data_IF_550419860011
#
_entry.id   IF_550419860011
#
_cell.length_a   1.000
_cell.length_b   1.000
_cell.length_c   1.000
_cell.angle_alpha   90.00
_cell.angle_beta   90.00
_cell.angle_gamma   90.00
#
_symmetry.space_group_name_H-M   'P 1'
#
loop_
_entity.id
_entity.type
_entity.pdbx_description
1 polymer ?
#
# COMPACT_ATOMS: atom_id res chain seq x y z
N UNK A 1 24.41 -19.51 -19.12
CA UNK A 1 24.72 -18.44 -17.62
C UNK A 1 24.21 -17.48 -17.11
N UNK A 2 23.67 -18.02 -16.11
CA UNK A 2 22.57 -16.77 -15.51
C UNK A 2 22.74 -15.35 -14.94
N UNK A 3 21.84 -14.52 -15.85
CA UNK A 3 22.13 -13.05 -15.64
C UNK A 3 22.36 -12.71 -14.09
N UNK A 4 23.27 -11.79 -14.40
CA UNK A 4 23.35 -11.03 -13.18
C UNK A 4 21.84 -10.31 -12.50
N UNK A 5 22.09 -9.63 -11.83
CA UNK A 5 21.28 -8.86 -10.77
C UNK A 5 21.28 -7.56 -11.14
N UNK A 6 22.17 -6.96 -12.24
CA UNK A 6 22.54 -5.69 -12.65
C UNK A 6 21.61 -4.77 -12.37
N UNK A 7 20.42 -5.12 -12.66
CA UNK A 7 19.03 -3.77 -12.98
C UNK A 7 18.47 -3.45 -11.78
N UNK A 8 18.84 -4.41 -10.84
CA UNK A 8 18.66 -4.13 -9.23
C UNK A 8 19.62 -3.35 -8.17
N UNK A 9 21.19 -4.38 -8.71
CA UNK A 9 22.39 -3.32 -8.21
C UNK A 9 21.91 -1.79 -8.68
N UNK A 10 21.68 -1.62 -9.69
CA UNK A 10 21.96 -0.37 -10.15
C UNK A 10 20.89 0.86 -9.74
N UNK A 11 19.84 0.05 -9.36
CA UNK A 11 19.13 0.62 -8.38
C UNK A 11 19.16 1.02 -7.31
N UNK A 12 19.18 0.03 -6.39
CA UNK A 12 19.83 0.07 -4.79
C UNK A 12 21.42 0.47 -4.38
N UNK A 13 21.71 0.44 -5.17
CA UNK A 13 23.57 0.77 -4.91
C UNK A 13 24.03 1.77 -5.87
N UNK A 14 23.79 3.35 -5.74
CA UNK A 14 24.21 4.08 -6.77
C UNK A 14 25.15 4.33 -6.24
N UNK A 15 26.01 4.35 -5.41
CA UNK A 15 27.16 4.58 -4.64
C UNK A 15 28.11 3.21 -5.00
N UNK A 16 27.94 2.13 -5.48
CA UNK A 16 28.55 1.21 -5.16
C UNK A 16 27.98 -0.25 -4.62
N UNK A 17 28.42 -1.48 -3.88
CA UNK A 17 27.67 -2.56 -3.46
C UNK A 17 27.80 -1.94 -1.70
N UNK A 18 26.52 -2.14 -0.54
CA UNK A 18 25.97 -2.02 0.30
C UNK A 18 26.11 -3.17 0.80
N UNK A 19 26.74 -3.81 2.05
CA UNK A 19 26.91 -4.37 3.03
C UNK A 19 25.90 -4.28 4.14
N UNK A 20 24.39 -5.73 3.73
CA UNK A 20 23.83 -5.48 4.48
C UNK A 20 23.81 -5.73 6.18
N UNK A 21 25.14 -6.52 6.14
CA UNK A 21 25.40 -6.28 7.89
C UNK A 21 26.31 -5.37 8.47
N UNK A 22 27.36 -4.92 7.77
CA UNK A 22 27.78 -3.68 8.64
C UNK A 22 27.40 -2.29 7.89
N UNK A 23 26.72 -2.00 6.34
CA UNK A 23 26.90 -0.94 6.14
C UNK A 23 27.88 0.12 5.72
N UNK A 24 28.91 -1.15 5.49
CA UNK A 24 29.69 -0.07 4.12
C UNK A 24 30.04 0.31 2.83
N UNK A 25 29.65 1.31 2.57
CA UNK A 25 29.51 1.00 0.93
C UNK A 25 30.92 0.80 0.05
N UNK A 26 30.84 0.17 -0.94
CA UNK A 26 31.98 0.22 -2.06
C UNK A 26 32.79 -0.79 -1.85
N UNK A 27 32.66 -1.74 -0.14
CA UNK A 27 33.89 -1.92 0.04
C UNK A 27 33.84 -3.67 0.06
N UNK A 28 33.41 -4.01 -1.41
CA UNK A 28 33.04 -5.23 -1.76
C UNK A 28 33.84 -5.91 -2.95
N UNK A 29 34.03 -6.92 -3.11
CA UNK A 29 34.21 -7.55 -3.56
C UNK A 29 33.61 -8.85 -4.50
N UNK A 30 33.43 -8.54 -5.72
CA UNK A 30 32.38 -9.78 -6.78
C UNK A 30 33.07 -10.83 -6.71
N UNK A 31 32.40 -11.76 -6.40
CA UNK A 31 32.94 -13.73 -6.38
C UNK A 31 32.53 -13.79 -7.75
N UNK A 32 33.62 -14.21 -8.15
CA UNK A 32 33.78 -14.25 -9.53
C UNK A 32 33.38 -16.67 -9.42
N UNK A 33 33.98 -17.27 -10.78
CA UNK A 33 33.69 -18.35 -10.82
C UNK A 33 32.61 -19.05 -10.84
N UNK A 34 32.88 -20.38 -11.79
CA UNK A 34 31.10 -21.57 -11.60
C UNK A 34 30.56 -21.82 -10.36
N UNK A 35 31.34 -22.08 -9.17
CA UNK A 35 30.85 -22.36 -7.94
C UNK A 35 29.75 -21.31 -7.41
N UNK A 36 30.40 -20.18 -8.08
CA UNK A 36 29.23 -19.28 -7.13
C UNK A 36 28.39 -18.74 -7.78
N UNK A 37 26.81 -18.40 -7.26
CA UNK A 37 25.44 -17.50 -7.84
C UNK A 37 26.02 -16.53 -8.19
N UNK A 38 25.58 -15.98 -9.42
CA UNK A 38 25.89 -14.73 -10.10
C UNK A 38 25.19 -13.38 -9.21
N UNK A 39 26.27 -12.55 -8.85
CA UNK A 39 26.14 -11.47 -8.09
C UNK A 39 26.03 -11.48 -6.54
N UNK A 40 26.74 -12.90 -5.89
CA UNK A 40 27.44 -12.26 -5.04
C UNK A 40 29.01 -12.11 -4.85
N UNK A 41 28.89 -11.31 -3.70
CA UNK A 41 29.77 -10.12 -3.46
C UNK A 41 30.39 -10.94 -1.66
N UNK A 42 31.32 -10.57 -1.78
CA UNK A 42 31.86 -10.53 -0.13
C UNK A 42 32.30 -9.28 0.88
N UNK A 43 32.39 -8.76 1.75
CA UNK A 43 32.27 -7.29 2.29
C UNK A 43 33.97 -7.60 2.77
N UNK A 44 34.66 -6.64 2.35
CA UNK A 44 35.92 -6.50 2.74
C UNK A 44 36.22 -5.87 4.56
N UNK A 45 35.36 -5.23 5.32
CA UNK A 45 35.50 -5.31 6.15
C UNK A 45 34.85 -6.16 6.74
N UNK A 46 33.33 -6.55 6.98
CA UNK A 46 33.35 -7.56 7.84
C UNK A 46 33.14 -9.37 7.72
N UNK A 47 33.88 -9.41 6.41
CA UNK A 47 34.12 -10.95 5.72
C UNK A 47 33.02 -11.49 5.39
N UNK A 48 31.31 -10.94 5.60
CA UNK A 48 30.45 -11.89 5.23
C UNK A 48 29.84 -11.66 3.56
N UNK A 49 29.46 -13.02 3.20
CA UNK A 49 28.67 -13.11 1.87
C UNK A 49 27.33 -12.41 1.21
N UNK A 50 27.39 -11.24 0.69
CA UNK A 50 25.92 -10.94 0.39
C UNK A 50 25.50 -10.81 -0.74
N UNK A 51 24.30 -10.58 -1.19
CA UNK A 51 23.57 -10.20 -2.55
C UNK A 51 22.55 -8.87 -2.58
N UNK A 52 22.50 -8.16 -3.53
CA UNK A 52 21.79 -7.14 -3.61
C UNK A 52 20.04 -7.90 -2.86
N UNK A 53 19.42 -8.59 -3.12
CA UNK A 53 18.44 -9.51 -2.21
C UNK A 53 18.21 -9.81 -0.98
N UNK A 54 19.48 -9.51 -0.46
CA UNK A 54 19.94 -9.85 0.97
C UNK A 54 19.31 -8.66 1.88
N UNK A 55 18.93 -8.93 2.87
CA UNK A 55 17.98 -7.30 3.84
C UNK A 55 16.71 -6.57 2.71
N UNK A 56 16.22 -7.29 1.94
CA UNK A 56 15.03 -6.73 1.02
C UNK A 56 14.11 -7.58 1.16
N UNK A 57 12.63 -7.38 0.44
CA UNK A 57 11.55 -8.27 0.18
C UNK A 57 12.15 -9.36 -0.72
N UNK A 58 12.97 -9.62 -1.27
CA UNK A 58 13.15 -10.52 -2.61
C UNK A 58 14.26 -11.67 -2.11
N UNK A 59 14.35 -10.83 -0.52
CA UNK A 59 15.52 -12.15 0.13
C UNK A 59 15.01 -13.47 0.52
N UNK A 60 15.63 -14.93 -0.01
CA UNK A 60 15.39 -16.24 0.21
C UNK A 60 13.94 -16.43 -0.98
N UNK A 61 13.92 -16.13 -1.86
CA UNK A 61 12.50 -16.23 -2.63
C UNK A 61 13.44 -16.99 -4.08
N UNK A 62 12.36 -18.05 -4.34
CA UNK A 62 13.00 -19.23 -5.03
C UNK A 62 12.08 -18.72 -6.42
N UNK A 63 11.32 -17.51 -6.88
CA UNK A 63 11.05 -16.79 -7.68
C UNK A 63 12.57 -15.99 -8.51
N UNK A 64 12.40 -16.04 -9.35
CA UNK A 64 13.71 -15.76 -10.31
C UNK A 64 13.90 -14.39 -10.61
N UNK A 65 14.54 -13.37 -10.23
CA UNK A 65 14.37 -11.93 -9.65
C UNK A 65 13.89 -11.29 -11.05
N UNK A 66 14.45 -11.70 -12.14
CA UNK A 66 13.40 -11.61 -13.58
C UNK A 66 11.55 -11.45 -12.89
N UNK A 67 11.20 -11.96 -12.71
CA UNK A 67 9.95 -12.63 -12.54
C UNK A 67 9.46 -11.75 -11.80
N UNK A 68 10.27 -11.02 -10.82
CA UNK A 68 10.09 -10.36 -9.24
C UNK A 68 9.87 -8.66 -9.88
N UNK A 69 11.07 -8.61 -10.62
CA UNK A 69 10.69 -7.18 -11.29
C UNK A 69 9.54 -7.19 -12.60
N UNK A 70 9.39 -8.04 -13.08
CA UNK A 70 8.05 -8.03 -14.21
C UNK A 70 6.89 -7.89 -13.70
N UNK A 71 6.64 -8.71 -12.50
CA UNK A 71 5.53 -8.40 -11.66
C UNK A 71 4.98 -7.06 -10.86
N UNK A 72 6.43 -6.55 -10.59
CA UNK A 72 6.61 -5.26 -10.10
C UNK A 72 5.85 -4.48 -10.89
N UNK A 73 6.50 -4.50 -12.11
CA UNK A 73 5.69 -3.70 -13.61
C UNK A 73 4.96 -3.65 -13.81
N UNK A 74 4.05 -4.81 -13.55
CA UNK A 74 2.57 -5.13 -13.88
C UNK A 74 1.76 -4.53 -12.91
N UNK A 75 2.03 -4.75 -11.54
CA UNK A 75 1.36 -3.94 -10.75
C UNK A 75 1.37 -2.60 -10.61
N UNK A 76 2.08 -2.05 -10.65
CA UNK A 76 2.29 -0.52 -11.12
C UNK A 76 1.94 0.35 -12.30
N UNK A 77 1.74 -0.09 -13.54
CA UNK A 77 1.36 -0.15 -14.76
C UNK A 77 -0.30 0.06 -14.53
N UNK A 78 -0.76 -0.68 -13.59
CA UNK A 78 -1.91 -1.12 -13.80
C UNK A 78 -2.86 0.05 -12.72
N UNK A 79 -3.86 0.44 -13.66
CA UNK A 79 -4.65 2.02 -13.01
C UNK A 79 -5.69 0.90 -11.78
N UNK A 80 -6.07 -0.36 -11.63
CA UNK A 80 -6.85 -0.67 -10.87
C UNK A 80 -6.32 -1.94 -10.07
N UNK A 81 -5.05 -2.18 -10.57
CA UNK A 81 -4.16 -3.33 -10.35
C UNK A 81 -4.58 -4.84 -10.73
N UNK A 82 -3.39 -5.60 -10.62
CA UNK A 82 -3.91 -6.69 -11.10
C UNK A 82 -4.11 -7.53 -10.25
N UNK A 83 -5.07 -9.00 -10.37
CA UNK A 83 -5.47 -9.92 -9.52
C UNK A 83 -3.82 -11.16 -9.51
N UNK A 84 -3.59 -11.75 -8.55
CA UNK A 84 -2.74 -12.35 -8.20
C UNK A 84 -2.27 -13.45 -9.55
N UNK A 85 -3.87 -14.29 -9.62
CA UNK A 85 -4.25 -15.02 -10.65
C UNK A 85 -3.66 -14.47 -12.28
N UNK A 86 -3.90 -13.64 -12.45
CA UNK A 86 -3.11 -12.73 -13.68
C UNK A 86 -1.99 -13.03 -13.54
N UNK A 87 -1.20 -12.27 -12.94
CA UNK A 87 0.21 -12.48 -12.64
C UNK A 87 0.67 -13.64 -12.79
N UNK A 88 0.27 -14.43 -11.72
CA UNK A 88 0.44 -15.82 -12.39
C UNK A 88 0.54 -16.65 -13.20
N UNK A 89 -0.60 -16.26 -14.24
CA UNK A 89 -0.17 -17.16 -15.59
C UNK A 89 0.59 -15.99 -16.45
N UNK A 90 0.60 -14.82 -16.25
CA UNK A 90 1.55 -14.28 -17.25
C UNK A 90 3.21 -14.37 -17.22
N UNK A 91 3.27 -14.83 -15.73
CA UNK A 91 4.65 -15.30 -15.21
C UNK A 91 4.80 -16.75 -15.09
N UNK A 92 4.20 -17.60 -15.41
CA UNK A 92 4.00 -19.29 -15.16
C UNK A 92 4.14 -19.43 -13.81
N UNK A 93 3.54 -18.71 -12.72
CA UNK A 93 3.95 -18.85 -11.82
C UNK A 93 2.53 -19.86 -10.75
N UNK A 94 2.72 -20.83 -10.15
CA UNK A 94 1.98 -21.42 -9.23
C UNK A 94 0.72 -20.53 -8.75
N UNK A 95 -0.48 -20.44 -8.42
CA UNK A 95 -1.42 -19.41 -8.01
C UNK A 95 -0.93 -18.80 -6.48
N UNK A 96 -0.32 -20.07 -5.40
CA UNK A 96 -0.33 -19.61 -3.91
C UNK A 96 1.52 -19.00 -3.84
N UNK A 97 2.11 -18.86 -5.26
CA UNK A 97 3.60 -18.23 -5.23
C UNK A 97 3.56 -17.00 -6.09
N UNK A 98 2.51 -16.46 -7.11
CA UNK A 98 1.96 -15.56 -7.36
C UNK A 98 1.21 -14.71 -5.88
N UNK A 99 0.25 -15.55 -5.49
CA UNK A 99 -0.32 -14.34 -4.70
C UNK A 99 0.76 -13.91 -3.06
N UNK A 100 1.69 -15.11 -2.99
CA UNK A 100 2.58 -14.19 -2.19
C UNK A 100 3.50 -13.67 -2.56
N UNK A 101 4.17 -13.35 -3.90
CA UNK A 101 4.70 -12.71 -4.53
C UNK A 101 4.18 -10.96 -5.06
N UNK A 102 2.58 -11.06 -4.92
CA UNK A 102 1.64 -9.94 -5.30
C UNK A 102 2.16 -9.32 -3.94
N UNK A 103 1.86 -9.84 -2.44
CA UNK A 103 2.05 -9.76 -1.03
C UNK A 103 2.67 -9.16 -0.49
N UNK A 104 3.66 -9.23 -0.93
CA UNK A 104 5.48 -8.99 -0.46
C UNK A 104 5.47 -7.78 -1.60
N UNK A 105 5.42 -7.75 -2.87
CA UNK A 105 5.55 -6.48 -3.83
C UNK A 105 4.45 -4.88 -2.99
N UNK A 106 3.06 -5.56 -2.24
CA UNK A 106 2.15 -4.47 -1.54
C UNK A 106 2.71 -3.69 -0.47
N UNK A 107 3.59 -4.86 -0.01
CA UNK A 107 4.50 -4.46 1.19
C UNK A 107 5.54 -3.56 1.11
N UNK A 108 6.18 -3.27 -0.24
CA UNK A 108 7.09 -2.53 -1.04
C UNK A 108 6.35 -1.25 -0.85
N UNK A 109 5.14 -1.31 -0.75
CA UNK A 109 4.70 -0.15 -0.94
C UNK A 109 3.98 0.99 0.03
N UNK A 110 3.85 0.76 1.07
CA UNK A 110 3.61 0.91 2.69
C UNK A 110 4.96 1.55 3.27
N UNK A 111 4.42 3.07 3.12
CA UNK A 111 4.94 3.70 3.75
C UNK A 111 5.33 3.71 5.20
N UNK A 112 6.63 4.29 5.67
CA UNK A 112 7.48 3.52 6.89
C UNK A 112 7.08 4.86 7.57
N UNK A 113 7.12 5.72 7.35
CA UNK A 113 7.66 7.54 8.02
C UNK A 113 6.81 8.35 6.91
N UNK A 114 5.71 8.30 7.09
CA UNK A 114 4.87 9.82 6.49
C UNK A 114 4.74 10.60 7.05
N UNK A 115 5.13 11.50 6.43
CA UNK A 115 5.21 13.17 6.72
C UNK A 115 3.55 13.03 7.20
N UNK A 116 3.51 14.59 8.02
CA UNK A 116 2.18 15.48 8.02
C UNK A 116 1.41 15.17 6.51
N UNK A 117 0.10 15.41 6.57
CA UNK A 117 -0.44 15.92 5.53
C UNK A 117 -1.23 17.12 5.61
N UNK A 118 -1.37 18.04 4.50
CA UNK A 118 -2.11 19.47 4.79
C UNK A 118 -0.67 20.41 5.21
N UNK A 119 -1.39 21.24 5.81
CA UNK A 119 -0.63 22.54 6.50
C UNK A 119 -1.18 23.80 5.77
N UNK A 120 -0.61 25.13 6.13
CA UNK A 120 -1.25 25.95 5.95
C UNK A 120 -1.33 26.11 4.23
N UNK A 121 -2.64 26.85 4.42
CA UNK A 121 -3.18 26.80 2.76
C UNK A 121 -3.43 25.85 1.76
N UNK A 122 -3.65 24.79 2.78
CA UNK A 122 -3.71 23.20 1.88
C UNK A 122 -5.16 22.63 2.94
N UNK A 123 -5.75 22.09 1.86
CA UNK A 123 -7.20 21.69 1.91
C UNK A 123 -6.62 19.88 2.01
N UNK A 124 -7.46 19.56 3.31
CA UNK A 124 -7.69 17.94 3.16
C UNK A 124 -9.37 17.55 3.32
N UNK A 125 -9.45 16.72 2.32
CA UNK A 125 -10.96 15.90 2.39
C UNK A 125 -10.83 14.66 3.56
N UNK A 126 -11.88 14.85 4.33
CA UNK A 126 -12.03 13.34 5.21
C UNK A 126 -13.41 12.59 4.76
N UNK A 127 -13.04 11.18 4.87
CA UNK A 127 -14.72 10.80 4.74
C UNK A 127 -14.19 9.14 4.90
N UNK A 128 -15.73 8.00 4.96
CA UNK A 128 -15.41 6.89 5.10
C UNK A 128 -16.20 6.11 4.39
N UNK A 129 -15.79 5.09 3.76
CA UNK A 129 -16.15 4.15 2.78
C UNK A 129 -16.35 2.66 3.33
N UNK A 130 -17.08 1.80 3.17
CA UNK A 130 -17.20 0.14 3.21
C UNK A 130 -17.27 -0.01 2.22
N UNK A 131 -15.84 -1.26 2.63
CA UNK A 131 -15.88 -2.59 1.66
C UNK A 131 -15.80 -3.81 1.84
N UNK A 132 -16.72 -4.57 0.95
CA UNK A 132 -16.99 -6.10 1.40
C UNK A 132 -18.20 -6.55 0.56
N UNK A 133 -19.02 -7.58 0.40
CA UNK A 133 -20.14 -7.83 -0.16
C UNK A 133 -21.48 -7.32 0.22
N UNK A 134 -22.55 -7.81 -0.33
CA UNK A 134 -23.47 -7.34 0.11
C UNK A 134 -24.18 -8.51 1.21
N UNK A 135 -25.00 -8.14 2.12
CA UNK A 135 -25.45 -9.18 2.99
C UNK A 135 -25.52 -10.15 2.14
N UNK A 136 -26.96 -9.49 1.04
CA UNK A 136 -28.21 -10.05 0.60
C UNK A 136 -27.25 -11.51 -0.09
N UNK A 137 -26.30 -11.51 -0.53
CA UNK A 137 -25.26 -12.43 -1.34
C UNK A 137 -24.42 -13.06 -0.23
N UNK A 138 -24.63 -13.39 0.33
CA UNK A 138 -24.33 -14.50 1.91
C UNK A 138 -25.53 -15.52 2.13
N UNK A 139 -25.33 -16.82 2.06
CA UNK A 139 -25.61 -17.71 3.01
C UNK A 139 -27.10 -17.28 4.01
N UNK A 140 -28.10 -17.90 4.27
CA UNK A 140 -29.35 -16.86 4.83
C UNK A 140 -29.18 -17.41 6.55
N UNK A 141 -27.70 -18.34 6.59
CA UNK A 141 -27.35 -18.41 8.02
C UNK A 141 -26.35 -17.48 8.66
N UNK A 142 -25.96 -16.70 7.28
CA UNK A 142 -24.12 -16.41 7.70
C UNK A 142 -24.74 -14.39 7.46
N UNK A 143 -26.23 -14.54 6.57
CA UNK A 143 -26.73 -13.07 7.03
C UNK A 143 -26.55 -12.10 8.71
N UNK A 144 -26.14 -11.08 8.56
CA UNK A 144 -26.31 -9.95 10.02
C UNK A 144 -27.81 -9.87 9.61
N UNK A 145 -28.53 -9.78 10.10
CA UNK A 145 -30.54 -9.33 10.64
C UNK A 145 -29.84 -8.15 10.51
N UNK A 146 -30.72 -6.73 9.93
CA UNK A 146 -30.83 -5.23 10.01
C UNK A 146 -29.18 -4.51 10.68
N UNK A 147 -29.23 -3.79 9.28
CA UNK A 147 -28.15 -2.66 9.25
C UNK A 147 -27.92 -2.30 8.11
N UNK A 148 -28.28 -0.55 8.28
CA UNK A 148 -27.86 0.14 7.24
C UNK A 148 -26.26 -0.04 6.43
N UNK A 149 -25.99 0.36 5.20
CA UNK A 149 -24.98 0.64 5.02
C UNK A 149 -23.46 -0.04 4.50
N UNK A 150 -22.85 -0.11 5.96
CA UNK A 150 -22.17 -0.55 6.19
C UNK A 150 -22.12 -1.93 6.85
N UNK A 151 -23.34 -2.58 7.42
CA UNK A 151 -23.31 -3.89 7.97
C UNK A 151 -22.54 -5.12 7.18
N UNK A 152 -21.64 -5.87 7.89
CA UNK A 152 -20.71 -6.81 7.73
C UNK A 152 -20.09 -6.53 6.79
N UNK A 153 -19.53 -5.20 6.60
CA UNK A 153 -18.58 -4.78 5.68
C UNK A 153 -17.46 -3.72 6.46
N UNK A 154 -16.16 -3.96 6.11
CA UNK A 154 -14.89 -3.39 6.68
C UNK A 154 -14.89 -1.72 6.54
N UNK A 155 -15.18 -1.08 7.20
CA UNK A 155 -14.86 0.50 7.49
C UNK A 155 -13.36 0.67 6.96
N UNK A 156 -13.33 1.67 5.87
CA UNK A 156 -12.19 2.15 5.26
C UNK A 156 -12.26 4.03 5.79
N UNK A 157 -11.48 4.50 6.57
CA UNK A 157 -11.51 6.18 6.59
C UNK A 157 -10.18 6.43 5.61
N UNK A 158 -10.34 7.78 4.52
CA UNK A 158 -9.49 8.06 4.50
C UNK A 158 -9.18 9.50 4.36
N UNK A 159 -7.61 10.05 4.20
CA UNK A 159 -7.57 12.13 4.16
C UNK A 159 -6.99 11.96 2.85
N UNK A 160 -7.57 12.82 2.16
CA UNK A 160 -7.21 13.26 0.70
C UNK A 160 -6.63 14.76 0.54
N UNK A 161 -5.47 15.32 0.52
CA UNK A 161 -4.67 16.14 0.20
C UNK A 161 -5.46 16.65 -1.16
N UNK A 162 -5.96 17.96 -1.19
CA UNK A 162 -6.68 18.43 -2.80
C UNK A 162 -5.06 19.07 -3.81
N UNK A 163 -4.93 18.25 -4.68
CA UNK A 163 -3.79 18.21 -5.59
C UNK A 163 -2.61 17.33 -5.07
N UNK A 164 -2.80 16.59 -4.07
CA UNK A 164 -1.47 16.26 -3.03
C UNK A 164 -1.79 14.40 -3.27
N UNK A 165 -1.66 13.91 -1.94
CA UNK A 165 -1.89 12.79 -1.87
C UNK A 165 -3.14 12.12 -0.53
N UNK A 166 -2.93 10.87 -0.85
CA UNK A 166 -4.25 10.12 -0.11
C UNK A 166 -3.35 9.29 0.59
N UNK A 167 -3.99 8.91 2.26
CA UNK A 167 -3.52 7.83 3.20
C UNK A 167 -4.96 7.06 3.35
N UNK A 168 -5.50 6.22 3.31
CA UNK A 168 -6.76 5.02 3.65
C UNK A 168 -6.31 4.64 4.93
N UNK A 169 -7.20 4.06 5.89
CA UNK A 169 -6.83 3.09 7.29
C UNK A 169 -8.06 2.18 6.61
N UNK A 170 -7.64 0.79 7.39
CA UNK A 170 -8.76 0.57 7.63
C UNK A 170 -8.82 0.28 9.32
N UNK A 171 -9.95 0.78 9.81
CA UNK A 171 -10.64 0.81 11.07
C UNK A 171 -11.39 0.15 11.15
N UNK A 172 -11.69 -0.44 12.85
CA UNK A 172 -12.33 -1.54 12.97
C UNK A 172 -14.36 -0.67 13.22
N UNK A 173 -14.25 0.52 13.28
CA UNK A 173 -15.40 1.42 13.54
C UNK A 173 -15.21 2.46 13.52
N UNK A 174 -15.80 3.27 12.89
CA UNK A 174 -15.87 4.77 12.02
C UNK A 174 -16.36 5.06 13.64
N UNK A 175 -15.61 6.33 14.70
CA UNK A 175 -15.83 6.69 15.59
C UNK A 175 -14.56 7.19 16.31
N UNK A 176 -15.07 8.51 16.85
CA UNK A 176 -14.04 9.16 17.20
C UNK A 176 -12.29 8.74 17.84
N UNK A 177 -12.87 7.49 19.00
CA UNK A 177 -12.06 7.19 19.63
C UNK A 177 -10.59 6.70 18.55
N UNK A 178 -11.10 6.02 17.58
CA UNK A 178 -10.42 4.92 16.25
C UNK A 178 -9.72 5.98 15.38
N UNK A 179 -10.23 7.17 15.16
CA UNK A 179 -10.41 8.05 14.03
C UNK A 179 -9.06 8.98 14.73
N UNK A 180 -9.23 9.63 15.89
CA UNK A 180 -8.72 11.03 16.70
C UNK A 180 -7.21 10.59 16.51
N UNK A 181 -6.69 9.52 16.84
CA UNK A 181 -5.40 9.40 16.88
C UNK A 181 -4.19 9.42 15.19
N UNK A 182 -5.22 8.74 14.38
CA UNK A 182 -5.17 8.51 13.24
C UNK A 182 -4.91 10.18 12.55
N UNK A 183 -5.84 11.20 12.77
CA UNK A 183 -5.48 12.13 12.53
C UNK A 183 -5.04 13.06 13.06
N UNK A 184 -4.40 13.41 14.82
CA UNK A 184 -3.37 13.39 15.67
C UNK A 184 -1.89 13.09 14.91
N UNK A 185 -1.90 11.90 14.09
CA UNK A 185 -0.57 11.86 13.95
C UNK A 185 -0.17 11.72 12.04
N UNK A 186 -1.30 12.55 11.41
CA UNK A 186 -1.23 12.29 9.86
C UNK A 186 -1.44 13.69 9.58
N UNK A 187 -2.23 14.51 10.18
CA UNK A 187 -2.24 15.93 9.58
C UNK A 187 -1.69 16.83 10.61
N UNK A 188 -1.66 17.88 9.78
CA UNK A 188 -1.29 19.17 10.55
C UNK A 188 -2.21 20.01 11.12
N UNK A 189 -2.28 20.63 12.00
CA UNK A 189 -3.00 21.51 12.89
C UNK A 189 -3.76 22.65 11.90
N UNK A 190 -2.75 23.70 10.95
CA UNK A 190 -3.37 24.55 9.83
C UNK A 190 -3.57 24.19 8.73
N UNK A 191 -4.62 22.92 9.05
CA UNK A 191 -4.98 22.56 7.60
C UNK A 191 -6.26 22.90 7.64
N UNK A 192 -6.93 22.91 6.63
CA UNK A 192 -8.55 23.41 6.13
C UNK A 192 -8.95 22.14 5.74
N UNK A 193 -10.33 21.67 6.61
CA UNK A 193 -10.71 20.73 6.78
C UNK A 193 -12.04 20.40 6.09
N UNK A 194 -12.20 19.86 4.58
CA UNK A 194 -13.66 19.00 4.45
C UNK A 194 -14.23 18.08 4.78
N UNK A 195 -15.05 17.69 5.57
CA UNK A 195 -16.01 16.50 5.13
C UNK A 195 -17.52 16.47 4.62
N UNK A 196 -18.34 15.34 5.06
CA UNK A 196 -19.47 15.35 4.90
C UNK A 196 -20.13 15.30 6.12
N UNK A 197 -21.80 15.55 6.29
CA UNK A 197 -22.80 16.09 7.43
C UNK A 197 -22.42 14.93 8.27
N UNK A 198 -21.23 13.36 7.89
CA UNK A 198 -21.45 12.56 8.99
C UNK A 198 -21.04 13.11 10.34
N UNK A 199 -21.47 12.66 11.97
CA UNK A 199 -21.42 13.59 13.41
C UNK A 199 -20.04 13.34 13.33
N UNK A 200 -20.01 11.85 13.24
CA UNK A 200 -18.04 11.76 13.81
C UNK A 200 -17.31 12.63 12.93
N UNK A 201 -17.35 12.88 12.06
CA UNK A 201 -16.38 13.33 11.01
C UNK A 201 -16.34 15.46 11.38
N UNK A 202 -17.56 15.66 11.66
CA UNK A 202 -17.82 16.32 12.19
C UNK A 202 -17.57 16.95 13.31
N UNK A 203 -17.02 16.21 14.50
CA UNK A 203 -16.81 15.98 15.72
C UNK A 203 -15.68 16.72 15.53
N UNK A 204 -14.83 15.49 14.91
CA UNK A 204 -13.52 15.55 14.39
C UNK A 204 -12.71 16.77 13.73
N UNK A 205 -13.57 17.37 13.16
CA UNK A 205 -13.16 18.52 12.15
C UNK A 205 -12.88 19.38 13.12
N UNK A 206 -13.61 19.85 14.23
CA UNK A 206 -13.41 20.91 15.12
C UNK A 206 -12.29 20.84 15.55
N UNK A 207 -11.68 20.20 15.56
CA UNK A 207 -9.76 19.88 16.22
C UNK A 207 -9.25 20.88 15.46
N UNK A 208 -9.44 20.99 13.72
CA UNK A 208 -8.70 22.13 12.75
C UNK A 208 -8.68 23.60 13.22
N UNK A 209 -8.21 24.56 12.48
CA UNK A 209 -8.66 25.72 12.26
C UNK A 209 -9.04 26.16 11.86
N UNK A 210 -9.57 25.60 10.56
CA UNK A 210 -11.20 25.44 9.82
C UNK A 210 -11.69 24.28 8.98
N UNK A 211 -12.98 24.56 9.71
CA UNK A 211 -13.90 22.97 9.28
C UNK A 211 -15.05 23.61 8.89
N UNK A 212 -15.07 22.71 7.53
CA UNK A 212 -16.45 23.05 6.51
C UNK A 212 -17.25 21.83 6.28
N UNK A 213 -18.45 21.90 5.76
CA UNK A 213 -18.74 20.55 5.71
C UNK A 213 -19.94 20.70 4.83
N UNK A 214 -20.13 20.17 3.69
CA UNK A 214 -21.32 19.70 2.77
C UNK A 214 -22.79 19.00 3.47
N UNK A 215 -24.08 18.67 3.00
CA UNK A 215 -25.02 18.11 3.49
C UNK A 215 -25.47 17.55 1.64
N UNK A 216 -24.86 16.42 1.55
CA UNK A 216 -25.48 15.22 0.84
C UNK A 216 -26.85 15.39 1.20
N UNK A 217 -27.79 14.93 2.29
CA UNK A 217 -29.03 14.79 2.71
C UNK A 217 -30.13 15.89 2.24
N UNK A 218 -29.81 16.85 2.05
CA UNK A 218 -30.39 18.25 1.30
C UNK A 218 -29.86 18.38 0.04
N UNK A 219 -29.41 17.58 -0.93
CA UNK A 219 -28.75 17.79 -2.15
C UNK A 219 -27.94 18.83 -1.78
N UNK A 220 -27.38 19.18 -0.83
CA UNK A 220 -25.73 20.05 -1.02
C UNK A 220 -24.64 19.47 -1.27
N UNK A 221 -24.07 19.19 -2.65
CA UNK A 221 -22.93 18.07 -2.90
C UNK A 221 -21.39 19.42 -3.20
N UNK A 222 -21.72 20.65 -3.27
CA UNK A 222 -20.81 21.45 -3.46
C UNK A 222 -21.48 23.02 -3.12
N UNK A 223 -20.86 23.71 -2.12
CA UNK A 223 -20.72 25.05 -1.59
C UNK A 223 -19.39 25.80 -1.81
N UNK A 224 -19.58 26.57 -2.66
CA UNK A 224 -18.17 27.51 -3.49
C UNK A 224 -16.95 26.48 -3.32
N UNK A 225 -15.95 26.32 -3.28
CA UNK A 225 -14.71 25.45 -2.90
C UNK A 225 -15.11 24.20 -2.00
N UNK A 226 -16.43 24.46 -1.31
CA UNK A 226 -16.16 23.27 -0.14
C UNK A 226 -17.15 21.63 -0.92
N UNK A 227 -16.28 20.76 -0.90
CA UNK A 227 -16.82 19.90 -1.25
C UNK A 227 -16.17 18.70 -0.59
N UNK A 228 -16.19 17.05 -1.15
CA UNK A 228 -15.43 16.28 -1.00
C UNK A 228 -15.60 14.92 -2.38
N UNK A 229 -15.56 15.87 -3.47
CA UNK A 229 -15.75 15.15 -4.81
C UNK A 229 -14.27 14.77 -5.06
N UNK A 230 -13.12 14.93 -4.19
CA UNK A 230 -11.92 14.24 -4.66
C UNK A 230 -11.25 13.25 -4.02
N UNK A 231 -12.17 12.91 -2.20
CA UNK A 231 -12.20 11.94 -1.91
C UNK A 231 -13.00 10.86 -2.26
N UNK A 232 -13.94 11.13 -2.66
CA UNK A 232 -15.48 10.35 -3.91
C UNK A 232 -14.61 9.58 -5.12
N UNK A 233 -13.79 10.32 -5.27
CA UNK A 233 -13.31 10.00 -6.90
C UNK A 233 -12.06 8.79 -6.51
N UNK A 234 -11.49 8.91 -5.42
CA UNK A 234 -10.43 8.36 -5.10
C UNK A 234 -11.53 7.06 -4.41
N UNK A 235 -12.39 6.64 -3.48
CA UNK A 235 -13.44 5.70 -3.23
C UNK A 235 -13.43 5.06 -4.26
N UNK A 236 -14.20 5.98 -5.44
CA UNK A 236 -14.56 5.20 -7.01
C UNK A 236 -13.97 4.34 -7.38
N UNK A 237 -12.44 4.30 -7.54
CA UNK A 237 -11.30 3.46 -7.86
C UNK A 237 -10.80 2.55 -6.90
N UNK A 238 -11.21 2.94 -5.91
CA UNK A 238 -10.58 1.75 -4.84
C UNK A 238 -12.02 0.87 -4.74
N UNK A 239 -13.04 1.05 -5.04
CA UNK A 239 -14.44 0.03 -5.17
C UNK A 239 -14.39 -0.26 -6.30
N UNK A 240 -14.05 0.34 -7.28
CA UNK A 240 -13.93 -0.37 -8.79
C UNK A 240 -12.99 -1.53 -9.06
N UNK A 241 -11.67 -0.96 -8.33
CA UNK A 241 -10.81 -2.27 -8.21
C UNK A 241 -10.76 -3.36 -7.03
N UNK A 242 -11.50 -3.00 -6.24
CA UNK A 242 -11.64 -4.06 -5.23
C UNK A 242 -12.95 -5.27 -5.97
N UNK A 243 -14.02 -4.66 -6.36
CA UNK A 243 -15.15 -5.56 -6.75
C UNK A 243 -14.79 -6.39 -8.27
N UNK A 244 -13.98 -5.11 -9.85
CA UNK A 244 -13.91 -5.49 -10.67
C UNK A 244 -12.51 -6.42 -11.04
N UNK A 245 -11.46 -6.27 -10.09
CA UNK A 245 -10.59 -7.22 -10.12
C UNK A 245 -9.82 -7.91 -9.21
N UNK A 246 -10.51 -7.55 -7.99
CA UNK A 246 -10.15 -8.64 -6.75
C UNK A 246 -11.43 -9.65 -6.19
N UNK A 247 -12.33 -8.73 -7.02
CA UNK A 247 -13.37 -9.44 -6.16
C UNK A 247 -14.11 -9.70 -4.73
N UNK A 248 -12.84 -10.05 -4.10
CA UNK A 248 -12.96 -10.20 -2.21
C UNK A 248 -11.37 -9.96 -2.07
N UNK A 249 -11.44 -9.29 -0.82
CA UNK A 249 -10.32 -8.71 0.00
C UNK A 249 -10.44 -9.38 1.19
N UNK A 250 -10.39 -10.29 1.80
CA UNK A 250 -10.54 -10.95 3.44
C UNK A 250 -9.56 -9.34 4.27
N UNK A 251 -10.51 -8.98 5.39
CA UNK A 251 -10.08 -7.97 6.36
C UNK A 251 -8.73 -7.64 6.58
N UNK A 252 -7.57 -8.93 7.00
CA UNK A 252 -6.32 -9.21 7.03
C UNK A 252 -5.33 -8.92 6.46
N UNK A 253 -5.99 -8.72 5.18
CA UNK A 253 -5.25 -8.23 3.93
C UNK A 253 -5.67 -6.59 3.62
N UNK A 254 -6.33 -6.25 4.08
CA UNK A 254 -7.32 -4.80 3.65
C UNK A 254 -6.26 -3.78 3.30
N UNK A 255 -5.28 -3.61 4.79
CA UNK A 255 -4.11 -2.66 4.56
C UNK A 255 -3.70 -3.24 3.40
N UNK A 256 -3.08 -3.97 3.14
CA UNK A 256 -2.34 -4.02 2.03
C UNK A 256 -2.87 -3.82 0.64
N UNK A 257 -3.96 -4.01 -0.06
CA UNK A 257 -4.33 -3.36 -0.67
C UNK A 257 -4.70 -1.98 -0.40
N UNK A 258 -4.84 -1.56 -0.06
CA UNK A 258 -5.34 -0.16 0.65
C UNK A 258 -3.78 0.56 0.21
N UNK A 259 -2.76 0.05 0.84
CA UNK A 259 -1.13 0.56 0.40
C UNK A 259 -1.02 0.66 -0.86
N UNK A 260 -1.26 -0.45 -1.92
CA UNK A 260 -1.62 -0.54 -3.41
C UNK A 260 -2.17 0.54 -4.32
N UNK A 261 -3.05 0.98 -3.48
CA UNK A 261 -3.90 1.92 -4.10
C UNK A 261 -3.66 3.41 -3.24
N UNK A 262 -3.61 3.44 -2.39
CA UNK A 262 -3.04 4.80 -2.16
C UNK A 262 -1.17 5.08 -2.76
N UNK A 263 -0.59 4.35 -2.61
CA UNK A 263 0.90 4.51 -3.53
C UNK A 263 0.14 4.82 -4.87
N UNK A 264 -0.76 3.62 -5.71
CA UNK A 264 -1.11 4.16 -6.98
C UNK A 264 -1.36 5.95 -7.16
N UNK A 265 -2.25 6.19 -6.37
CA UNK A 265 -3.18 7.86 -6.13
C UNK A 265 -1.84 8.60 -6.11
N UNK A 266 -1.17 8.24 -5.19
CA UNK A 266 0.29 9.40 -4.79
C UNK A 266 1.32 9.53 -5.84
N UNK A 267 1.21 8.44 -6.65
CA UNK A 267 2.08 8.82 -7.50
C UNK A 267 1.63 8.69 -8.98
N UNK A 268 0.64 8.76 -9.60
CA UNK A 268 -0.19 9.24 -10.42
C UNK A 268 0.38 10.04 -11.52
N UNK A 269 0.35 9.64 -12.41
CA UNK A 269 0.20 11.03 -13.77
C UNK A 269 0.14 12.12 -13.88
N UNK A 270 -0.62 12.77 -13.22
CA UNK A 270 -1.35 13.80 -12.89
C UNK A 270 -0.19 14.72 -12.14
N UNK A 271 0.72 13.75 -11.42
CA UNK A 271 1.83 14.75 -10.67
C UNK A 271 3.22 14.24 -11.32
N UNK A 272 3.31 13.89 -12.43
CA UNK A 272 4.07 13.87 -13.31
C UNK A 272 5.20 12.44 -13.31
N UNK A 273 4.47 11.46 -12.61
CA UNK A 273 5.24 10.01 -12.21
C UNK A 273 4.79 9.22 -13.70
N UNK A 274 5.50 8.47 -14.03
CA UNK A 274 5.66 7.62 -15.17
C UNK A 274 5.34 6.38 -14.42
N UNK A 275 5.25 5.00 -15.62
CA UNK A 275 4.55 3.60 -14.81
C UNK A 275 6.36 3.71 -14.33
N UNK A 276 7.30 3.65 -15.08
CA UNK A 276 8.75 3.30 -15.06
C UNK A 276 9.32 3.93 -13.76
N UNK A 277 8.72 5.30 -13.04
CA UNK A 277 9.12 6.21 -11.75
C UNK A 277 8.47 5.16 -11.06
N UNK A 278 7.46 4.93 -10.89
CA UNK A 278 6.19 3.87 -9.91
C UNK A 278 7.07 2.61 -9.58
N UNK A 279 7.54 2.30 -10.75
CA UNK A 279 8.16 0.65 -10.62
C UNK A 279 9.53 1.64 -9.71
N UNK A 280 10.44 1.72 -10.13
CA UNK A 280 11.77 2.07 -9.35
C UNK A 280 11.07 2.45 -7.73
N UNK A 281 10.48 3.65 -7.79
CA UNK A 281 10.31 3.92 -6.41
C UNK A 281 9.89 3.04 -5.78
N UNK A 282 8.73 2.05 -5.94
CA UNK A 282 8.58 0.57 -5.51
C UNK A 282 9.63 -0.24 -5.21
N UNK A 283 10.72 -0.29 -5.96
CA UNK A 283 11.46 -1.16 -5.89
C UNK A 283 12.74 -0.42 -4.80
N UNK A 284 13.01 0.66 -4.71
CA UNK A 284 13.45 1.65 -3.46
C UNK A 284 12.62 1.22 -2.24
N UNK A 285 11.43 1.26 -2.27
CA UNK A 285 10.83 0.40 -1.20
C UNK A 285 10.61 -0.84 -0.46
N UNK A 286 11.79 -2.12 -1.25
CA UNK A 286 11.39 -3.15 -0.58
C UNK A 286 12.99 -3.51 0.35
N UNK A 287 14.01 -2.55 0.38
CA UNK A 287 14.95 -2.37 1.25
C UNK A 287 14.14 -2.46 3.03
N UNK A 288 14.80 -3.17 4.04
CA UNK A 288 14.61 -3.24 5.55
C UNK A 288 13.08 -3.78 6.01
N UNK A 289 12.71 -4.31 4.42
CA UNK A 289 11.16 -4.76 4.90
C UNK A 289 11.29 -6.29 4.79
N UNK A 290 10.14 -6.90 5.29
CA UNK A 290 10.20 -8.49 5.15
C UNK A 290 8.87 -8.49 5.81
N UNK A 291 8.30 -10.29 4.65
CA UNK A 291 7.01 -10.57 4.68
C UNK A 291 7.24 -11.72 4.80
N UNK A 292 6.80 -12.67 5.60
CA UNK A 292 7.17 -14.12 5.42
C UNK A 292 6.08 -14.99 5.80
N UNK A 293 5.95 -15.89 4.77
CA UNK A 293 4.55 -16.91 4.99
C UNK A 293 4.38 -17.87 6.24
N UNK A 294 3.51 -17.19 6.66
CA UNK A 294 3.09 -18.09 8.10
C UNK A 294 2.07 -19.17 7.68
N UNK A 295 1.80 -20.25 8.15
CA UNK A 295 1.13 -21.61 7.69
C UNK A 295 0.24 -21.47 8.62
N UNK A 296 -1.51 -21.39 8.30
CA UNK A 296 -2.31 -21.45 8.96
C UNK A 296 -2.44 -22.25 10.60
N UNK A 297 -1.71 -23.10 10.39
CA UNK A 297 -1.75 -24.11 11.76
C UNK A 297 -0.50 -23.51 12.63
N UNK A 298 0.57 -22.97 12.12
CA UNK A 298 1.25 -22.28 13.21
C UNK A 298 0.99 -20.96 14.08
N UNK A 299 -0.21 -20.22 13.87
CA UNK A 299 -0.66 -19.44 14.36
C UNK A 299 -1.49 -19.44 15.33
N UNK A 300 -1.81 -20.93 15.84
CA UNK A 300 -2.62 -21.08 16.67
C UNK A 300 -1.74 -21.17 18.44
N UNK A 301 -0.33 -21.79 18.17
CA UNK A 301 0.88 -22.42 19.27
C UNK A 301 1.57 -21.13 19.47
N UNK A 302 1.60 -19.58 19.53
CA UNK A 302 1.94 -18.78 19.93
C UNK A 302 0.80 -17.70 20.84
N UNK A 303 -0.04 -18.25 21.40
CA UNK A 303 -1.59 -17.89 22.22
C UNK A 303 -1.63 -18.70 23.39
N UNK A 304 -0.60 -19.53 23.77
CA UNK A 304 -0.81 -19.85 25.13
C UNK A 304 0.92 -19.43 26.32
#
# INVERSE_FOLDING_TARGET
MKPRPARLEARLWASGPICPKCGTVDEATLMQGESHRPGLYQCNACREPFTVTVGTLYERSKVPLHKWLAATHLMMASKKGMSALQVGRMLGLSKKTSWFLCHRIRESLRETEPGMLGGEGSTVEMDETFVGGLEKNKHRSKRKHKGTGGTGKEAVYALVERKGRVRSHHVPKVNAKNLAPILEAQLHGATVVYTDEGATSKGLGRLYEKHESVNHSIGEYVRGDVHTNTIESYFSILKRGINGTFHHVSQQHLKRYLAEFDYRYNERMALGMSDADRMSKSIAGIVGKRLTYRRTNEAKNHQA
#
